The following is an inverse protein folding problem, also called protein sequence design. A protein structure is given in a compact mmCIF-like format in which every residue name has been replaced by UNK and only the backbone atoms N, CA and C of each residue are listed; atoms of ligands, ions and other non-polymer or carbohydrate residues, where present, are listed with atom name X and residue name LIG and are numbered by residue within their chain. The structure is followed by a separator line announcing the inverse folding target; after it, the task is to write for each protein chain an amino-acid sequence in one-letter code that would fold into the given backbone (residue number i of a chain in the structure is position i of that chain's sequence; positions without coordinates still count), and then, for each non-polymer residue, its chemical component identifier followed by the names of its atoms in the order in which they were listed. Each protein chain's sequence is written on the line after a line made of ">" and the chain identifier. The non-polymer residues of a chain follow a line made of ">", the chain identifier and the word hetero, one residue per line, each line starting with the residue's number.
data_IF_782118102302
#
_entry.id   IF_782118102302
#
_cell.length_a   1.000
_cell.length_b   1.000
_cell.length_c   1.000
_cell.angle_alpha   90.00
_cell.angle_beta   90.00
_cell.angle_gamma   90.00
#
_symmetry.space_group_name_H-M   'P 1'
#
loop_
_entity.id
_entity.type
_entity.pdbx_description
1 polymer ?
#
# COMPACT_ATOMS: atom_id res chain seq x y z
N UNK A 1 16.17 10.84 25.65
CA UNK A 1 17.32 9.79 24.86
C UNK A 1 17.82 8.80 25.95
N UNK A 2 17.74 7.38 25.68
CA UNK A 2 18.29 6.71 26.60
C UNK A 2 20.01 6.61 26.14
N UNK A 3 20.54 6.84 27.28
CA UNK A 3 21.95 6.77 27.29
C UNK A 3 22.54 5.17 27.41
N UNK A 4 22.13 4.44 27.14
CA UNK A 4 22.33 3.03 27.18
C UNK A 4 22.55 2.52 25.40
N UNK A 5 21.18 2.48 25.23
CA UNK A 5 20.57 1.85 24.03
C UNK A 5 20.71 3.26 22.58
N UNK A 6 20.60 4.92 23.16
CA UNK A 6 20.63 5.75 21.85
C UNK A 6 19.47 6.14 21.45
N UNK A 7 18.64 5.18 21.95
CA UNK A 7 16.87 4.99 21.56
C UNK A 7 16.23 5.98 22.26
N UNK A 8 14.69 6.14 21.73
CA UNK A 8 13.87 7.54 23.08
C UNK A 8 14.24 7.21 24.55
N UNK A 9 13.76 7.92 25.63
CA UNK A 9 13.92 7.12 27.20
C UNK A 9 12.41 6.36 27.48
N UNK A 10 13.06 5.32 28.14
CA UNK A 10 11.75 4.04 28.18
C UNK A 10 12.61 3.76 29.68
N UNK A 11 11.28 4.36 30.84
CA UNK A 11 11.53 4.10 32.34
C UNK A 11 10.78 2.60 32.42
N UNK A 12 11.49 1.71 33.24
CA UNK A 12 10.37 0.56 33.68
C UNK A 12 10.61 -0.74 32.34
N UNK A 13 11.02 0.08 31.43
CA UNK A 13 11.62 -1.05 30.01
C UNK A 13 13.11 -1.51 30.19
N UNK A 14 13.57 -2.82 29.59
CA UNK A 14 14.90 -2.60 29.96
C UNK A 14 15.42 -2.57 28.19
N UNK A 15 16.39 -1.92 27.81
CA UNK A 15 16.82 -1.71 26.44
C UNK A 15 16.43 -3.01 25.31
N UNK A 16 16.18 -3.86 25.94
CA UNK A 16 16.01 -4.59 24.74
C UNK A 16 14.38 -4.96 24.49
N UNK A 17 13.70 -5.11 25.84
CA UNK A 17 12.62 -5.30 25.79
C UNK A 17 11.59 -3.91 25.26
N UNK A 18 12.87 -2.91 25.20
CA UNK A 18 11.80 -1.47 24.17
C UNK A 18 12.50 -1.58 22.82
N UNK A 19 13.08 -2.42 22.23
CA UNK A 19 13.61 -2.62 20.93
C UNK A 19 12.94 -3.61 20.75
N UNK A 20 12.10 -4.70 21.43
CA UNK A 20 11.50 -6.00 20.79
C UNK A 20 10.57 -5.11 20.59
N UNK A 21 9.80 -4.45 21.68
CA UNK A 21 8.20 -3.70 20.93
C UNK A 21 8.17 -2.84 20.15
N UNK A 22 9.15 -1.74 20.06
CA UNK A 22 9.04 -1.14 18.95
C UNK A 22 9.99 -1.60 17.66
N UNK A 23 10.34 -2.65 17.42
CA UNK A 23 10.44 -3.96 16.03
C UNK A 23 8.89 -4.23 15.94
N UNK A 24 8.23 -4.95 16.80
CA UNK A 24 6.74 -5.30 17.11
C UNK A 24 5.68 -4.54 16.49
N UNK A 25 6.11 -3.40 16.72
CA UNK A 25 5.13 -2.11 16.59
C UNK A 25 5.03 -1.83 14.82
N UNK A 26 6.56 -1.09 15.04
CA UNK A 26 6.65 -1.36 13.41
C UNK A 26 6.63 -2.66 12.03
N UNK A 27 6.58 -3.98 12.75
CA UNK A 27 6.23 -4.89 11.86
C UNK A 27 4.32 -4.87 11.61
N UNK A 28 3.81 -4.65 13.15
CA UNK A 28 2.82 -4.29 12.79
C UNK A 28 1.99 -3.24 12.10
N UNK A 29 2.71 -2.15 12.12
CA UNK A 29 2.17 -1.18 11.04
C UNK A 29 2.80 -1.36 9.56
N UNK A 30 3.78 -1.88 9.82
CA UNK A 30 4.12 -2.37 8.10
C UNK A 30 3.40 -3.39 8.05
N UNK A 31 3.18 -4.20 8.27
CA UNK A 31 1.87 -5.17 8.05
C UNK A 31 0.46 -4.64 8.12
N UNK A 32 0.18 -3.61 8.11
CA UNK A 32 -1.50 -3.26 7.82
C UNK A 32 -1.16 -1.96 7.45
N UNK A 33 -0.42 -1.54 6.74
CA UNK A 33 0.16 -0.13 5.64
C UNK A 33 -0.09 -0.95 4.01
N UNK A 34 -0.54 0.21 3.31
CA UNK A 34 -0.59 -0.18 1.68
C UNK A 34 0.68 0.81 1.22
N UNK A 35 1.47 0.89 2.42
CA UNK A 35 2.78 1.76 2.23
C UNK A 35 3.76 0.62 1.68
N UNK A 36 3.82 -0.37 2.34
CA UNK A 36 4.93 -1.66 1.81
C UNK A 36 4.60 -2.87 1.14
N UNK A 37 5.49 -3.27 0.13
CA UNK A 37 5.33 -4.52 -0.49
C UNK A 37 6.68 -5.21 -0.37
N UNK A 38 6.87 -6.34 -0.42
CA UNK A 38 7.67 -7.19 -0.88
C UNK A 38 8.06 -7.35 -2.43
N UNK A 39 9.35 -7.95 -2.33
CA UNK A 39 9.71 -8.07 -3.55
C UNK A 39 9.28 -9.52 -4.43
N UNK A 40 8.89 -9.41 -5.61
CA UNK A 40 8.14 -10.94 -5.86
C UNK A 40 9.07 -11.75 -5.97
N UNK A 41 10.31 -11.68 -6.27
CA UNK A 41 11.47 -11.96 -6.65
C UNK A 41 12.37 -12.74 -5.39
N UNK A 42 13.14 -11.92 -4.94
CA UNK A 42 14.02 -11.94 -3.36
C UNK A 42 13.47 -11.52 -2.03
N UNK A 43 11.99 -11.02 -1.76
CA UNK A 43 11.36 -10.40 -0.87
C UNK A 43 11.66 -9.64 0.24
N UNK A 44 12.65 -8.77 -0.29
CA UNK A 44 13.39 -7.64 0.31
C UNK A 44 11.91 -7.15 0.28
N UNK A 45 12.03 -6.08 1.32
CA UNK A 45 10.75 -5.37 1.60
C UNK A 45 10.86 -3.95 0.52
N UNK A 46 9.85 -3.39 -0.18
CA UNK A 46 10.07 -1.92 -0.66
C UNK A 46 8.82 -0.97 -0.33
N UNK A 47 9.14 0.25 0.15
CA UNK A 47 8.54 0.94 0.35
C UNK A 47 8.10 1.76 -0.69
N UNK A 48 6.61 2.54 -0.55
CA UNK A 48 6.38 3.31 -1.92
C UNK A 48 6.08 4.63 -1.18
N UNK A 49 6.25 5.93 -1.86
CA UNK A 49 5.92 7.08 -1.82
C UNK A 49 4.45 6.76 -2.37
N UNK A 50 3.21 7.27 -1.52
CA UNK A 50 1.57 7.09 -1.65
C UNK A 50 2.10 8.56 -3.04
N UNK A 51 1.02 7.79 -4.28
CA UNK A 51 0.67 8.61 -5.10
C UNK A 51 1.91 9.11 -6.18
N UNK A 52 2.89 8.23 -6.05
CA UNK A 52 3.94 8.64 -7.19
C UNK A 52 4.22 7.90 -8.26
N UNK A 53 3.96 6.52 -8.44
CA UNK A 53 4.31 5.48 -9.14
C UNK A 53 3.85 4.16 -8.69
N UNK A 54 3.25 3.00 -10.31
CA UNK A 54 2.85 2.06 -9.84
C UNK A 54 3.98 0.64 -10.02
N UNK A 55 4.87 1.26 -10.73
CA UNK A 55 6.13 0.68 -11.12
C UNK A 55 7.47 0.51 -10.06
N UNK A 56 7.75 -0.35 -9.20
CA UNK A 56 8.79 -0.46 -8.39
C UNK A 56 10.02 -1.06 -9.26
N UNK A 57 11.15 -1.02 -8.87
CA UNK A 57 12.52 -1.77 -9.13
C UNK A 57 13.25 -1.86 -7.82
N UNK A 58 13.31 -3.58 -7.75
CA UNK A 58 13.96 -4.07 -6.19
C UNK A 58 15.09 -3.37 -6.17
N UNK A 59 16.04 -2.83 -4.94
CA UNK A 59 16.81 -2.19 -4.90
C UNK A 59 18.11 -3.53 -4.40
N UNK A 60 18.11 -4.31 -3.86
CA UNK A 60 18.30 -5.54 -3.79
C UNK A 60 18.81 -6.83 -4.96
N UNK A 61 17.93 -6.75 -6.22
CA UNK A 61 17.72 -8.15 -7.21
C UNK A 61 17.59 -7.30 -8.39
N UNK A 62 17.05 -6.08 -8.25
CA UNK A 62 17.10 -5.24 -9.90
C UNK A 62 15.50 -6.21 -10.63
N UNK A 63 14.91 -6.36 -9.95
CA UNK A 63 13.31 -6.78 -10.24
C UNK A 63 12.35 -6.04 -10.17
N UNK A 64 11.62 -5.61 -11.25
CA UNK A 64 10.86 -4.41 -11.84
C UNK A 64 9.34 -5.09 -11.58
N UNK A 65 8.45 -4.47 -10.60
CA UNK A 65 7.37 -5.14 -10.53
C UNK A 65 5.95 -4.37 -10.53
N UNK A 66 4.73 -4.36 -10.64
CA UNK A 66 3.46 -3.35 -10.75
C UNK A 66 3.16 -3.30 -9.02
N UNK A 67 3.05 -2.46 -8.19
CA UNK A 67 2.79 -2.69 -6.87
C UNK A 67 1.02 -2.68 -7.12
N UNK A 68 0.58 -2.59 -8.06
CA UNK A 68 -1.28 -3.22 -7.59
C UNK A 68 -1.12 -4.43 -8.09
N UNK A 69 -0.51 -5.19 -8.71
CA UNK A 69 -1.22 -6.88 -9.34
C UNK A 69 0.52 -7.70 -8.67
N UNK A 70 1.39 -7.06 -8.24
CA UNK A 70 2.96 -8.16 -8.06
C UNK A 70 3.38 -8.16 -9.74
N UNK A 71 2.70 -8.53 -10.55
CA UNK A 71 3.39 -9.07 -11.62
C UNK A 71 5.13 -8.22 -12.31
N UNK A 72 5.71 -8.71 -12.86
CA UNK A 72 6.69 -8.15 -13.42
C UNK A 72 5.82 -7.27 -14.82
N UNK A 73 7.02 -5.65 -14.21
CA UNK A 73 6.52 -5.18 -14.99
C UNK A 73 7.34 -4.97 -16.51
N UNK A 74 6.45 -4.24 -17.50
CA UNK A 74 6.63 -4.03 -18.96
C UNK A 74 6.24 -2.49 -19.17
N UNK A 75 6.79 -1.95 -20.30
CA UNK A 75 6.27 -0.26 -20.37
C UNK A 75 4.58 -0.66 -20.94
N UNK A 76 4.23 -1.39 -21.80
CA UNK A 76 2.67 -1.93 -22.11
C UNK A 76 1.92 -2.13 -20.54
N UNK A 77 2.56 -1.99 -19.76
CA UNK A 77 1.74 -2.81 -18.65
C UNK A 77 -0.05 -1.98 -17.93
N UNK A 78 0.30 -0.51 -18.09
CA UNK A 78 -0.96 0.17 -18.57
C UNK A 78 -1.23 0.84 -19.10
N UNK A 79 -1.19 0.41 -20.48
CA UNK A 79 -1.99 0.59 -21.59
C UNK A 79 -3.66 -0.02 -21.74
N UNK A 80 -4.47 0.74 -22.41
CA UNK A 80 -5.57 0.03 -22.42
C UNK A 80 -6.21 -0.68 -22.99
N UNK A 81 -5.07 -1.19 -23.77
CA UNK A 81 -5.57 -2.95 -24.40
C UNK A 81 -4.71 -3.76 -23.84
N UNK A 82 -3.77 -3.69 -22.81
CA UNK A 82 -3.06 -4.64 -22.46
C UNK A 82 -3.82 -5.39 -21.12
N UNK A 83 -4.98 -6.16 -21.99
CA UNK A 83 -5.78 -7.06 -20.88
C UNK A 83 -4.97 -8.02 -20.23
N UNK A 84 -3.94 -8.36 -19.92
CA UNK A 84 -2.71 -8.69 -19.12
C UNK A 84 -2.43 -7.93 -18.01
N UNK A 85 -2.19 -6.54 -18.51
CA UNK A 85 -1.82 -5.63 -17.30
C UNK A 85 -3.20 -5.03 -16.50
N UNK A 86 -2.80 -3.80 -15.65
CA UNK A 86 -3.49 -3.18 -15.24
C UNK A 86 -4.07 -1.88 -15.83
N UNK A 87 -5.27 -2.28 -16.50
CA UNK A 87 -5.86 -1.01 -17.49
C UNK A 87 -6.12 0.30 -17.03
N UNK A 88 -5.15 1.36 -17.52
CA UNK A 88 -5.34 2.89 -16.94
C UNK A 88 -5.44 3.29 -15.64
N UNK A 89 -4.87 1.78 -14.95
CA UNK A 89 -4.71 2.22 -13.26
C UNK A 89 -3.17 2.83 -12.56
N UNK A 90 -2.40 3.55 -13.55
CA UNK A 90 -1.41 4.05 -13.47
C UNK A 90 -1.69 5.37 -11.93
N UNK A 91 -2.52 5.94 -12.33
CA UNK A 91 -2.74 7.20 -11.44
C UNK A 91 -4.40 7.25 -10.69
N UNK A 92 -5.02 6.03 -10.80
CA UNK A 92 -5.79 5.72 -10.11
C UNK A 92 -5.72 6.12 -8.36
N UNK A 93 -6.16 7.36 -7.63
CA UNK A 93 -6.50 7.38 -6.48
C UNK A 93 -7.79 6.47 -5.68
N UNK A 94 -7.77 5.07 -5.07
CA UNK A 94 -8.58 4.43 -4.44
C UNK A 94 -9.81 5.40 -3.59
N UNK A 95 -9.30 6.46 -3.35
CA UNK A 95 -10.45 7.36 -2.74
C UNK A 95 -11.19 7.61 -3.84
N UNK A 96 -11.12 8.20 -4.97
CA UNK A 96 -11.92 8.45 -5.81
C UNK A 96 -12.85 7.21 -6.75
N UNK A 97 -12.63 6.07 -6.49
CA UNK A 97 -13.63 5.04 -6.58
C UNK A 97 -14.44 4.42 -5.87
N UNK A 98 -14.34 4.87 -4.75
CA UNK A 98 -15.49 4.83 -3.19
C UNK A 98 -16.14 6.13 -3.56
N UNK A 99 -16.29 6.99 -3.89
CA UNK A 99 -17.19 8.06 -4.55
C UNK A 99 -17.69 7.82 -5.49
N UNK A 100 -17.31 7.54 -6.36
CA UNK A 100 -17.89 7.09 -7.66
C UNK A 100 -18.82 5.86 -7.50
N UNK A 101 -18.61 5.15 -6.88
CA UNK A 101 -19.40 3.66 -6.22
C UNK A 101 -20.51 4.05 -5.35
N UNK A 102 -20.42 5.09 -4.07
CA UNK A 102 -21.45 5.50 -3.49
C UNK A 102 -22.43 6.68 -4.09
N UNK A 103 -22.12 7.18 -5.29
CA UNK A 103 -22.41 7.84 -5.97
C UNK A 103 -24.15 7.51 -6.84
N UNK A 104 -22.82 5.78 -7.32
CA UNK A 104 -24.08 5.01 -8.34
C UNK A 104 -25.20 4.09 -7.30
N UNK A 105 -24.78 3.89 -6.10
CA UNK A 105 -25.49 3.17 -5.49
C UNK A 105 -26.36 4.11 -4.57
N UNK A 106 -26.31 5.43 -4.26
CA UNK A 106 -27.28 6.48 -3.57
C UNK A 106 -28.09 6.70 -5.23
N UNK A 107 -28.11 6.99 -6.12
CA UNK A 107 -28.77 7.70 -7.11
C UNK A 107 -29.40 5.88 -8.00
N UNK A 108 -29.08 4.69 -7.85
CA UNK A 108 -30.29 3.79 -8.19
C UNK A 108 -30.93 3.12 -6.55
N UNK A 109 -30.36 4.08 -5.43
CA UNK A 109 -31.62 3.56 -3.96
C UNK A 109 -32.66 4.55 -4.09
N UNK A 110 -32.52 6.12 -4.25
CA UNK A 110 -33.50 7.22 -4.57
C UNK A 110 -34.90 6.91 -5.51
N UNK A 111 -34.99 6.36 -6.63
CA UNK A 111 -36.12 5.95 -7.24
C UNK A 111 -36.88 4.73 -6.18
N UNK A 112 -36.43 4.02 -5.48
CA UNK A 112 -37.32 2.98 -4.96
C UNK A 112 -37.05 3.94 -3.18
N UNK A 113 -36.67 4.90 -2.82
CA UNK A 113 -37.05 5.79 -1.48
C UNK A 113 -38.46 6.74 -1.99
N UNK A 114 -38.36 7.08 -3.25
CA UNK A 114 -39.57 7.80 -3.62
C UNK A 114 -40.87 6.80 -4.01
N UNK A 115 -40.53 5.83 -3.97
CA UNK A 115 -41.36 5.06 -4.55
C UNK A 115 -42.45 4.63 -3.21
N UNK A 116 -41.87 4.41 -2.30
CA UNK A 116 -42.38 3.73 -0.66
C UNK A 116 -42.64 4.81 0.50
N UNK A 117 -42.96 5.94 -0.30
CA UNK A 117 -43.18 6.57 0.85
C UNK A 117 -44.29 7.77 0.77
#
# INVERSE_FOLDING_TARGET
>A
MCFKCGMAWHKGKSCEEFNEEAEQDFFDYAKNSDDFTNCPKCKARAEREQGRCNHITCTRCNYQWCWLCGRRFKEDHFDKWNVFGCLGMQHLDTSKCKVICYAILTFLAIPFILIFQ
#
